data_IF_158553990039
#
_entry.id   IF_158553990039
#
_cell.length_a   1.000
_cell.length_b   1.000
_cell.length_c   1.000
_cell.angle_alpha   90.00
_cell.angle_beta   90.00
_cell.angle_gamma   90.00
#
_symmetry.space_group_name_H-M   'P 1'
#
loop_
_entity.id
_entity.type
_entity.pdbx_description
1 polymer ?
#
# COMPACT_ATOMS: atom_id res chain seq x y z
N UNK A 1 -15.92 -26.15 15.69
CA UNK A 1 -14.94 -26.05 16.50
C UNK A 1 -14.43 -24.56 16.38
N UNK A 2 -14.49 -23.17 16.59
CA UNK A 2 -13.43 -22.02 16.64
C UNK A 2 -12.48 -22.00 17.27
N UNK A 3 -11.35 -22.28 16.54
CA UNK A 3 -10.14 -22.46 17.10
C UNK A 3 -9.63 -20.94 18.01
N UNK A 4 -9.46 -20.58 19.16
CA UNK A 4 -9.46 -19.34 19.68
C UNK A 4 -7.72 -19.28 19.01
N UNK A 5 -7.79 -18.54 18.34
CA UNK A 5 -5.92 -18.28 17.98
C UNK A 5 -5.76 -16.98 19.01
N UNK A 6 -4.47 -17.56 19.87
CA UNK A 6 -4.64 -16.84 20.95
C UNK A 6 -3.61 -15.53 19.97
N UNK A 7 -4.60 -14.55 21.17
CA UNK A 7 -3.91 -13.56 20.18
C UNK A 7 -2.20 -13.14 20.94
N UNK A 8 -1.73 -12.75 19.46
CA UNK A 8 -0.31 -12.48 19.55
C UNK A 8 -0.18 -11.12 20.33
N UNK A 9 1.09 -11.35 21.30
CA UNK A 9 1.72 -10.72 22.75
C UNK A 9 1.55 -9.44 21.59
N UNK A 10 2.28 -8.97 20.13
CA UNK A 10 2.25 -7.79 19.62
C UNK A 10 1.29 -7.50 18.57
N UNK A 11 1.03 -6.66 18.26
CA UNK A 11 0.76 -6.05 16.83
C UNK A 11 1.76 -6.51 16.06
N UNK A 12 1.66 -7.63 14.79
CA UNK A 12 2.83 -7.23 13.70
C UNK A 12 2.68 -5.94 13.20
N UNK A 13 3.63 -5.64 12.26
CA UNK A 13 3.80 -4.50 11.65
C UNK A 13 3.18 -4.81 10.12
N UNK A 14 2.26 -3.74 9.53
CA UNK A 14 1.59 -4.35 8.14
C UNK A 14 2.40 -3.00 7.42
N UNK A 15 2.89 -2.66 6.38
CA UNK A 15 3.16 -1.85 5.15
C UNK A 15 2.49 -1.87 4.52
N UNK A 16 1.85 -0.54 4.11
CA UNK A 16 0.72 -0.26 3.01
C UNK A 16 1.54 0.38 1.76
N UNK A 17 1.81 0.39 0.45
CA UNK A 17 2.21 1.32 -0.56
C UNK A 17 1.19 2.04 -0.55
N UNK A 18 1.76 3.61 -0.90
CA UNK A 18 0.65 4.46 -1.29
C UNK A 18 -0.37 4.22 -2.59
N UNK A 19 0.27 4.62 -4.03
CA UNK A 19 -0.17 4.90 -5.08
C UNK A 19 -0.12 3.31 -5.29
N UNK A 20 -1.61 3.25 -5.96
CA UNK A 20 -2.17 1.77 -6.73
C UNK A 20 -2.79 0.70 -5.25
N UNK A 21 -1.97 1.76 -4.00
CA UNK A 21 -3.08 0.51 -3.01
C UNK A 21 -3.73 1.34 -2.04
N UNK A 22 -3.80 2.46 -1.34
CA UNK A 22 -4.61 3.39 -0.66
C UNK A 22 -5.10 4.58 -1.81
N UNK A 23 -4.15 5.11 -2.32
CA UNK A 23 -4.46 5.96 -3.56
C UNK A 23 -4.71 5.46 -5.09
N UNK A 24 -5.70 5.85 -5.40
CA UNK A 24 -6.08 4.93 -6.95
C UNK A 24 -5.30 4.93 -7.48
N UNK A 25 -4.58 6.59 -8.11
CA UNK A 25 -3.20 6.63 -8.66
C UNK A 25 -3.62 6.30 -10.46
N UNK A 26 -4.87 6.42 -10.92
CA UNK A 26 -5.49 6.88 -12.45
C UNK A 26 -3.82 7.64 -13.35
N UNK A 27 -4.26 8.61 -12.29
CA UNK A 27 -3.08 9.87 -13.46
C UNK A 27 -1.71 9.64 -13.50
N UNK A 28 -1.60 8.55 -12.77
CA UNK A 28 0.20 8.39 -12.54
C UNK A 28 0.96 9.10 -11.72
N UNK A 29 2.08 9.05 -12.06
CA UNK A 29 3.27 10.15 -10.92
C UNK A 29 3.08 11.85 -11.45
N UNK A 30 3.02 12.55 -10.32
CA UNK A 30 2.71 14.01 -10.87
C UNK A 30 4.05 14.43 -9.64
N UNK A 31 4.24 13.96 -8.67
CA UNK A 31 5.59 14.23 -8.35
C UNK A 31 4.85 14.18 -6.78
N UNK A 32 5.93 14.33 -5.56
CA UNK A 32 5.63 14.10 -4.36
C UNK A 32 4.69 14.48 -3.44
N UNK A 33 4.47 15.56 -3.62
CA UNK A 33 3.15 16.47 -2.97
C UNK A 33 2.32 16.61 -3.65
N UNK A 34 1.80 15.80 -4.82
CA UNK A 34 0.22 16.32 -5.71
C UNK A 34 -0.14 15.12 -5.55
N UNK A 35 -1.24 14.70 -5.19
CA UNK A 35 -2.00 13.59 -5.01
C UNK A 35 -3.54 14.19 -5.56
N UNK A 36 -3.99 13.62 -6.45
CA UNK A 36 -5.48 14.12 -7.11
C UNK A 36 -6.34 12.92 -7.27
N UNK A 37 -6.22 11.86 -6.80
CA UNK A 37 -7.48 10.99 -7.00
C UNK A 37 -8.12 10.36 -5.60
N UNK A 38 -8.79 10.05 -5.62
CA UNK A 38 -9.88 9.53 -4.66
C UNK A 38 -9.09 8.30 -3.86
N UNK A 39 -9.21 7.81 -2.77
CA UNK A 39 -8.99 6.57 -2.40
C UNK A 39 -9.65 5.29 -3.22
N UNK A 40 -8.48 4.16 -3.07
CA UNK A 40 -9.07 2.74 -3.78
C UNK A 40 -10.51 2.45 -2.78
N UNK A 41 -11.56 2.24 -3.26
CA UNK A 41 -12.62 1.95 -2.80
C UNK A 41 -12.45 0.64 -1.76
N UNK A 42 -13.05 1.18 -0.73
CA UNK A 42 -13.05 0.12 0.76
C UNK A 42 -11.36 0.49 1.48
N UNK A 43 -10.65 1.46 0.63
CA UNK A 43 -9.62 1.76 1.49
C UNK A 43 -9.28 2.32 2.75
N UNK A 44 -10.60 2.78 3.14
CA UNK A 44 -10.43 3.74 4.51
C UNK A 44 -10.82 2.34 5.68
N UNK A 45 -11.99 1.58 5.55
CA UNK A 45 -12.79 0.47 5.84
C UNK A 45 -11.76 -0.48 5.88
N UNK A 46 -10.90 -0.93 5.28
CA UNK A 46 -9.60 -1.57 5.39
C UNK A 46 -8.19 -1.10 6.53
N UNK A 47 -7.96 -0.07 6.06
CA UNK A 47 -7.44 0.29 7.25
C UNK A 47 -7.80 0.62 8.51
N UNK A 48 -8.64 1.04 8.26
CA UNK A 48 -9.37 1.12 9.90
C UNK A 48 -9.83 -0.44 10.75
N UNK A 49 -10.32 -1.39 9.88
CA UNK A 49 -10.24 -2.80 10.81
C UNK A 49 -8.99 -3.68 10.88
N UNK A 50 -7.85 -3.54 9.53
CA UNK A 50 -6.68 -3.54 9.86
C UNK A 50 -5.91 -3.31 10.68
N UNK A 51 -6.38 -2.19 11.40
CA UNK A 51 -5.80 -1.67 12.65
C UNK A 51 -6.15 -2.09 13.90
N UNK A 52 -7.19 -2.86 14.18
CA UNK A 52 -7.39 -3.31 15.22
C UNK A 52 -6.22 -4.89 14.95
N UNK A 53 -5.87 -5.23 14.33
CA UNK A 53 -5.07 -6.85 14.65
C UNK A 53 -3.45 -6.49 14.09
N UNK A 54 -3.09 -5.11 13.13
CA UNK A 54 -1.47 -4.35 13.17
C UNK A 54 -1.64 -3.45 13.24
N UNK A 55 0.16 -3.06 13.38
CA UNK A 55 0.26 -1.65 13.43
C UNK A 55 0.74 -1.49 12.08
N UNK A 56 -0.02 -0.61 11.53
CA UNK A 56 -0.18 0.09 10.12
C UNK A 56 1.01 0.70 10.00
N UNK A 57 1.58 1.00 8.66
CA UNK A 57 2.90 2.14 8.31
C UNK A 57 2.65 2.04 6.85
N UNK A 58 2.60 3.41 6.53
CA UNK A 58 2.51 3.48 5.07
C UNK A 58 4.12 3.84 4.48
N UNK A 59 4.55 2.80 3.61
CA UNK A 59 5.52 3.33 2.69
C UNK A 59 5.75 3.57 1.49
N UNK A 60 6.12 4.64 0.95
CA UNK A 60 5.74 4.83 -0.44
C UNK A 60 6.97 5.38 -0.94
N UNK A 61 6.96 5.30 -2.18
CA UNK A 61 8.41 6.50 -3.10
C UNK A 61 8.58 7.78 -2.81
N UNK A 62 7.18 8.12 -2.22
CA UNK A 62 6.67 9.58 -2.02
C UNK A 62 7.23 9.78 -0.70
N UNK A 63 7.87 8.73 0.43
CA UNK A 63 8.39 9.43 1.72
C UNK A 63 9.60 9.65 2.02
N UNK A 64 10.28 9.74 0.94
CA UNK A 64 11.55 10.09 0.90
C UNK A 64 11.95 11.08 0.31
N UNK A 65 10.62 11.58 0.24
CA UNK A 65 10.87 13.30 -0.82
C UNK A 65 10.43 14.09 -0.06
N UNK A 66 11.18 15.95 0.21
CA UNK A 66 10.58 16.44 0.51
C UNK A 66 8.83 16.77 0.43
N UNK A 67 8.62 16.73 1.50
CA UNK A 67 6.33 17.45 1.58
C UNK A 67 6.18 16.04 1.03
N UNK A 68 6.48 14.95 0.93
CA UNK A 68 6.01 13.69 0.74
C UNK A 68 4.99 13.18 1.75
N UNK A 69 5.63 12.62 2.97
CA UNK A 69 4.69 12.65 3.85
C UNK A 69 3.51 13.22 4.61
N UNK A 70 3.95 14.82 4.73
CA UNK A 70 2.46 15.46 4.72
C UNK A 70 1.96 15.83 3.71
N UNK A 71 2.31 15.29 2.60
CA UNK A 71 1.54 15.54 1.38
C UNK A 71 0.52 14.37 1.44
N UNK A 72 0.96 12.70 1.87
CA UNK A 72 0.19 11.60 1.92
C UNK A 72 -0.78 12.05 3.68
N UNK A 73 0.19 12.51 4.69
CA UNK A 73 -0.52 12.28 5.89
C UNK A 73 -2.00 13.38 5.16
N UNK A 74 -2.15 14.46 4.64
CA UNK A 74 -3.11 15.51 5.02
C UNK A 74 -4.25 15.08 3.86
N UNK A 75 -3.70 14.20 2.62
CA UNK A 75 -4.84 13.65 2.40
C UNK A 75 -5.65 12.42 2.53
N UNK A 76 -4.65 11.76 3.93
CA UNK A 76 -5.24 10.65 4.31
C UNK A 76 -6.25 11.09 5.23
N UNK A 77 -5.85 12.12 5.88
CA UNK A 77 -7.14 12.74 6.94
C UNK A 77 -7.90 13.05 6.25
N UNK A 78 -8.33 14.15 4.94
CA UNK A 78 -9.20 14.64 3.93
C UNK A 78 -10.04 13.65 3.79
N UNK A 79 -9.51 12.15 3.77
CA UNK A 79 -10.91 11.22 3.20
C UNK A 79 -11.11 10.63 4.47
N UNK A 80 -10.74 10.78 5.60
CA UNK A 80 -11.08 9.87 7.18
C UNK A 80 -10.34 8.33 7.15
N UNK A 81 -9.41 8.59 7.17
CA UNK A 81 -8.48 7.13 7.31
C UNK A 81 -8.23 7.20 9.37
N UNK A 82 -8.01 6.67 9.31
CA UNK A 82 -6.96 6.48 10.92
C UNK A 82 -5.69 7.15 10.96
N UNK A 83 -5.24 7.46 12.23
CA UNK A 83 -4.00 7.80 12.22
C UNK A 83 -2.96 6.56 11.99
N UNK A 84 -2.07 6.19 11.30
CA UNK A 84 -1.47 6.00 10.68
C UNK A 84 0.52 6.11 10.84
N UNK A 85 1.05 5.42 10.85
CA UNK A 85 2.79 5.70 10.79
C UNK A 85 3.07 6.08 9.20
N UNK A 86 4.17 6.52 8.90
CA UNK A 86 4.97 6.81 7.56
C UNK A 86 6.17 6.23 8.03
N UNK A 87 6.97 5.56 7.04
CA UNK A 87 8.06 5.29 6.94
C UNK A 87 9.05 6.37 6.06
N UNK A 88 10.13 6.68 6.07
CA UNK A 88 11.18 7.20 5.26
C UNK A 88 12.13 6.00 4.59
N UNK A 89 12.18 4.84 5.32
CA UNK A 89 13.44 3.70 4.89
C UNK A 89 12.27 2.53 4.84
N UNK A 90 12.48 1.17 4.10
CA UNK A 90 12.17 -0.24 4.22
C UNK A 90 11.61 -0.76 5.38
N UNK A 91 10.14 -0.20 5.77
CA UNK A 91 10.21 -1.03 7.03
C UNK A 91 10.30 -2.80 7.42
N UNK A 92 10.87 -2.81 8.57
CA UNK A 92 10.72 -4.49 9.10
C UNK A 92 9.13 -4.90 9.09
N UNK A 93 8.25 -4.88 8.28
CA UNK A 93 7.36 -5.55 8.06
C UNK A 93 7.00 -6.75 8.11
N UNK A 94 5.76 -7.19 8.53
CA UNK A 94 5.88 -8.50 9.04
C UNK A 94 5.10 -8.63 7.60
N UNK A 95 3.98 -8.31 6.87
CA UNK A 95 3.64 -8.19 5.69
C UNK A 95 3.65 -6.97 4.56
N UNK A 96 4.08 -6.99 3.74
CA UNK A 96 3.44 -5.57 2.74
C UNK A 96 2.54 -5.89 2.04
N UNK A 97 1.87 -5.01 1.56
CA UNK A 97 0.63 -4.72 0.59
C UNK A 97 0.72 -3.74 -0.35
N UNK A 98 1.02 -4.05 -1.70
CA UNK A 98 2.07 -2.75 -2.68
C UNK A 98 1.12 -3.47 -4.31
N UNK A 99 0.84 -2.64 -5.81
CA UNK A 99 0.27 -3.06 -6.28
C UNK A 99 1.47 -3.32 -7.41
N UNK A 100 2.59 -3.41 -7.43
CA UNK A 100 3.93 -3.95 -7.80
C UNK A 100 4.47 -4.91 -7.42
N UNK A 101 4.70 -5.44 -6.22
CA UNK A 101 5.07 -6.58 -5.94
C UNK A 101 4.92 -8.14 -6.35
N UNK A 102 5.68 -9.34 -6.53
CA UNK A 102 5.12 -10.42 -6.92
C UNK A 102 6.08 -11.31 -5.41
N UNK A 103 4.97 -12.18 -4.62
CA UNK A 103 5.42 -13.02 -3.74
C UNK A 103 6.66 -13.75 -4.44
N UNK A 104 7.42 -13.86 -3.68
CA UNK A 104 8.62 -14.76 -3.98
C UNK A 104 8.41 -15.90 -2.96
N UNK A 105 7.60 -17.23 -3.57
CA UNK A 105 7.42 -18.76 -3.05
C UNK A 105 8.65 -19.37 -2.77
N UNK A 106 10.11 -19.08 -3.36
CA UNK A 106 10.73 -20.03 -3.27
C UNK A 106 11.17 -20.43 -4.55
N UNK A 107 10.74 -20.28 -5.98
CA UNK A 107 11.18 -20.15 -6.93
C UNK A 107 11.13 -18.47 -7.72
N UNK A 108 12.67 -18.82 -8.81
CA UNK A 108 12.88 -17.79 -9.67
C UNK A 108 11.61 -17.74 -10.82
N UNK A 109 11.48 -16.32 -11.31
CA UNK A 109 10.95 -15.89 -12.33
C UNK A 109 11.45 -15.72 -13.82
N UNK A 110 11.20 -15.58 -14.94
CA UNK A 110 11.44 -15.26 -15.92
C UNK A 110 11.91 -13.79 -15.87
N UNK A 111 12.82 -12.98 -16.02
CA UNK A 111 13.17 -11.70 -16.40
C UNK A 111 12.12 -11.43 -17.36
N UNK A 112 11.91 -12.08 -18.31
CA UNK A 112 10.96 -11.77 -19.67
C UNK A 112 10.01 -11.58 -19.33
N UNK A 113 9.24 -12.34 -18.77
CA UNK A 113 7.85 -13.00 -18.46
C UNK A 113 7.79 -11.41 -17.43
N UNK A 114 8.57 -10.98 -16.68
CA UNK A 114 8.35 -9.91 -15.71
C UNK A 114 8.00 -8.52 -16.59
N UNK A 115 8.58 -8.25 -17.55
CA UNK A 115 8.09 -7.21 -18.25
C UNK A 115 6.58 -6.91 -18.71
N UNK A 116 6.01 -8.42 -18.32
CA UNK A 116 4.70 -8.32 -18.87
C UNK A 116 3.73 -7.65 -17.56
N UNK A 117 4.06 -7.60 -16.71
CA UNK A 117 3.43 -7.16 -15.33
C UNK A 117 2.56 -5.55 -15.47
N UNK A 118 1.42 -6.19 -15.20
CA UNK A 118 0.37 -4.91 -14.95
C UNK A 118 -0.32 -4.77 -13.78
N UNK A 119 -0.43 -3.51 -13.13
CA UNK A 119 -0.72 -3.60 -12.02
C UNK A 119 -2.45 -3.59 -12.13
N UNK A 120 -3.08 -3.76 -10.96
CA UNK A 120 -4.62 -4.00 -10.78
C UNK A 120 -5.57 -2.69 -11.79
N UNK A 121 -4.62 -2.13 -11.58
CA UNK A 121 -5.74 -0.26 -12.29
C UNK A 121 -5.43 -0.35 -13.36
N UNK A 122 -4.95 -0.77 -14.23
CA UNK A 122 -4.82 -1.12 -15.29
C UNK A 122 -5.23 -1.63 -16.08
N UNK A 123 -5.98 -1.27 -17.46
CA UNK A 123 -6.84 -2.47 -18.50
C UNK A 123 -5.79 -3.45 -19.06
N UNK A 124 -6.63 -4.32 -19.46
CA UNK A 124 -5.83 -4.86 -20.36
C UNK A 124 -5.49 -4.57 -21.55
N UNK A 125 -4.58 -4.79 -22.38
CA UNK A 125 -4.64 -4.03 -23.52
C UNK A 125 -5.88 -4.82 -24.15
N UNK A 126 -6.59 -4.06 -24.98
CA UNK A 126 -7.92 -4.37 -26.18
C UNK A 126 -6.26 -5.07 -26.83
N UNK A 127 -6.83 -6.85 -27.14
CA UNK A 127 -6.14 -7.32 -28.02
C UNK A 127 -6.56 -6.69 -29.59
N UNK A 128 -5.63 -5.58 -29.83
CA UNK A 128 -5.41 -5.79 -31.35
C UNK A 128 -5.24 -6.44 -32.37
#
# INVERSE_FOLDING_TARGET
MTTVKKARKYKPLLSLDFDGVLHWYRNGWKGARYIDDEPVPGAVEFVREASQYFRIVVYSSRSSQPGGIEAMQAWMEKYGFPEVKFANDKPKAFLTIDDRAIQFNGTWFDPQELLKFKPWNKPADEED
#
